data_IF_221712098567
#
_entry.id   IF_221712098567
#
_cell.length_a   1.000
_cell.length_b   1.000
_cell.length_c   1.000
_cell.angle_alpha   90.00
_cell.angle_beta   90.00
_cell.angle_gamma   90.00
#
_symmetry.space_group_name_H-M   'P 1'
#
loop_
_entity.id
_entity.type
_entity.pdbx_description
1 polymer ?
#
# COMPACT_ATOMS: atom_id res chain seq x y z
N UNK A 1 0.93 16.54 -5.33
CA UNK A 1 0.08 15.94 -4.36
C UNK A 1 1.32 14.94 -4.17
N UNK A 2 0.71 14.16 -2.42
CA UNK A 2 1.71 12.74 -2.32
C UNK A 2 1.20 11.76 -2.94
N UNK A 3 1.51 10.85 -3.34
CA UNK A 3 1.51 9.61 -3.62
C UNK A 3 0.38 9.08 -2.26
N UNK A 4 -0.11 8.45 -2.36
CA UNK A 4 -1.14 7.49 -1.54
C UNK A 4 -0.80 5.74 -1.24
N UNK A 5 -0.88 5.91 -0.18
CA UNK A 5 -0.28 4.54 0.10
C UNK A 5 -1.37 4.18 1.05
N UNK A 6 -2.17 3.05 0.33
CA UNK A 6 -3.70 2.40 1.06
C UNK A 6 -2.85 1.38 2.39
N UNK A 7 -3.89 1.36 3.02
CA UNK A 7 -3.37 0.42 4.49
C UNK A 7 -4.37 -0.14 4.87
N UNK A 8 -4.29 -1.01 5.60
CA UNK A 8 -5.19 -1.62 6.42
C UNK A 8 -4.49 -2.23 7.94
N UNK A 9 -4.97 -1.95 8.66
CA UNK A 9 -4.34 -2.05 10.23
C UNK A 9 -5.24 -2.90 11.00
N UNK A 10 -4.97 -4.15 11.69
CA UNK A 10 -5.48 -4.88 12.65
C UNK A 10 -4.26 -4.82 14.31
N UNK A 11 -5.11 -4.11 15.12
CA UNK A 11 -4.35 -3.87 16.58
C UNK A 11 -5.06 -4.90 17.27
N UNK A 12 -4.16 -5.54 18.12
CA UNK A 12 -5.16 -6.17 19.41
C UNK A 12 -3.90 -5.77 20.42
N UNK A 13 -4.68 -5.21 21.96
CA UNK A 13 -3.89 -5.56 22.59
C UNK A 13 -4.77 -6.02 24.31
N UNK A 14 -4.01 -6.74 25.02
CA UNK A 14 -4.66 -7.03 26.24
C UNK A 14 -5.63 -6.32 27.34
N UNK A 15 -4.75 -5.15 27.67
CA UNK A 15 -5.84 -4.27 28.27
C UNK A 15 -6.67 -3.24 26.78
N UNK A 16 -8.08 -2.76 27.07
CA UNK A 16 -9.13 -2.58 26.71
C UNK A 16 -9.03 -1.16 26.72
N UNK A 17 -8.34 -0.53 27.21
CA UNK A 17 -8.19 0.91 27.01
C UNK A 17 -7.43 1.31 26.34
N UNK A 18 -6.08 0.46 26.04
CA UNK A 18 -5.19 1.03 24.98
C UNK A 18 -6.49 0.81 23.48
N UNK A 19 -6.87 -0.15 23.67
CA UNK A 19 -8.39 -0.57 22.00
C UNK A 19 -8.48 1.16 21.90
N UNK A 20 -9.41 1.23 22.98
CA UNK A 20 -9.85 2.85 23.24
C UNK A 20 -9.42 3.95 23.03
N UNK A 21 -8.25 3.92 23.60
CA UNK A 21 -7.35 4.97 23.15
C UNK A 21 -6.89 5.24 21.71
N UNK A 22 -6.52 3.83 21.26
CA UNK A 22 -5.70 3.94 19.70
C UNK A 22 -7.08 4.43 18.59
N UNK A 23 -8.77 3.64 19.07
CA UNK A 23 -9.94 3.83 18.46
C UNK A 23 -9.69 6.04 18.49
N UNK A 24 -9.77 5.89 20.01
CA UNK A 24 -10.18 7.56 19.71
C UNK A 24 -9.05 8.75 19.16
N UNK A 25 -7.86 8.26 19.15
CA UNK A 25 -7.11 8.97 18.80
C UNK A 25 -6.68 9.15 16.92
N UNK A 26 -7.35 7.29 16.86
CA UNK A 26 -7.73 7.22 15.04
C UNK A 26 -8.77 8.12 14.71
N UNK A 27 -9.99 8.19 15.64
CA UNK A 27 -10.95 8.75 15.12
C UNK A 27 -11.22 10.27 14.65
N UNK A 28 -9.81 10.90 15.49
CA UNK A 28 -9.34 12.83 15.51
C UNK A 28 -8.29 13.11 14.30
N UNK A 29 -7.89 12.25 13.70
CA UNK A 29 -6.76 12.22 13.01
C UNK A 29 -5.59 12.65 12.92
N UNK A 30 -4.93 11.84 14.83
CA UNK A 30 -4.37 12.25 15.46
C UNK A 30 -3.65 10.90 15.80
N UNK A 31 -3.74 9.26 15.00
CA UNK A 31 -3.50 8.08 15.59
C UNK A 31 -1.82 8.02 16.48
N UNK A 32 -1.24 8.02 14.67
CA UNK A 32 0.46 8.32 14.92
C UNK A 32 1.01 9.05 16.10
N UNK A 33 0.91 10.37 16.42
CA UNK A 33 1.01 11.43 17.11
C UNK A 33 0.57 11.08 18.95
N UNK A 34 -0.57 10.49 18.76
CA UNK A 34 -0.55 9.73 20.31
C UNK A 34 -0.14 8.79 20.92
N UNK A 35 0.96 8.04 19.56
CA UNK A 35 1.59 7.07 20.48
C UNK A 35 3.13 7.55 20.27
N UNK A 36 3.53 7.90 19.35
CA UNK A 36 4.82 8.26 19.01
C UNK A 36 5.04 10.27 18.33
N UNK A 37 4.73 10.98 20.05
CA UNK A 37 4.31 12.22 19.89
C UNK A 37 5.37 13.14 19.48
N UNK A 38 5.31 13.96 18.59
CA UNK A 38 6.20 14.93 17.77
C UNK A 38 7.19 16.21 18.91
N UNK A 39 7.98 16.11 18.72
CA UNK A 39 8.91 16.29 19.65
C UNK A 39 8.69 18.08 20.59
N UNK A 40 7.47 18.86 19.51
CA UNK A 40 7.21 20.30 19.87
C UNK A 40 6.07 20.46 19.01
N UNK A 41 5.20 21.71 18.76
CA UNK A 41 4.50 21.87 18.38
C UNK A 41 4.29 22.32 16.53
N UNK A 42 5.50 22.38 16.42
CA UNK A 42 5.82 22.72 14.30
C UNK A 42 6.11 21.21 13.98
N UNK A 43 5.60 21.05 12.66
CA UNK A 43 5.43 20.32 12.19
C UNK A 43 6.98 20.05 11.68
N UNK A 44 7.52 18.71 11.26
CA UNK A 44 8.94 18.33 11.18
C UNK A 44 8.98 17.30 9.89
N UNK A 45 9.14 17.32 8.67
CA UNK A 45 9.25 15.98 7.78
C UNK A 45 9.99 14.91 7.84
N UNK A 46 11.28 15.43 8.32
CA UNK A 46 12.19 14.83 7.89
C UNK A 46 12.42 14.12 9.49
N UNK A 47 11.45 14.62 10.74
CA UNK A 47 11.51 13.58 11.62
C UNK A 47 10.43 12.82 11.98
N UNK A 48 8.62 13.25 11.19
CA UNK A 48 7.96 12.41 10.78
C UNK A 48 8.33 11.45 10.13
N UNK A 49 8.79 11.62 8.82
CA UNK A 49 9.24 10.50 7.80
C UNK A 49 10.17 9.42 8.72
N UNK A 50 11.16 9.89 9.67
CA UNK A 50 12.40 9.38 10.73
C UNK A 50 11.33 8.20 11.49
N UNK A 51 10.18 8.80 11.95
CA UNK A 51 9.77 7.97 13.61
C UNK A 51 8.30 7.84 13.36
N UNK A 52 7.83 8.14 12.69
CA UNK A 52 6.69 7.83 12.20
C UNK A 52 6.73 6.45 11.16
N UNK A 53 7.50 6.76 9.84
CA UNK A 53 7.49 5.79 8.51
C UNK A 53 6.87 6.59 7.32
N UNK A 54 5.64 7.89 7.97
CA UNK A 54 5.30 8.68 6.62
C UNK A 54 5.27 10.17 7.36
N UNK A 55 4.84 10.70 6.15
CA UNK A 55 5.20 12.14 6.47
C UNK A 55 3.91 12.83 7.08
N UNK A 56 2.60 12.38 7.03
CA UNK A 56 1.75 12.95 8.22
C UNK A 56 0.71 11.96 8.75
N UNK A 57 0.22 12.33 10.02
CA UNK A 57 -0.32 11.85 11.24
C UNK A 57 -1.50 11.04 10.12
N UNK A 58 -2.26 10.12 11.18
CA UNK A 58 -3.31 8.96 9.96
C UNK A 58 -4.66 8.89 10.76
N UNK A 59 -5.83 8.76 10.42
CA UNK A 59 -6.94 8.49 11.10
C UNK A 59 -8.09 9.45 10.48
N UNK A 60 -9.12 8.73 10.36
CA UNK A 60 -10.45 9.71 10.57
C UNK A 60 -11.71 8.85 10.99
N UNK A 61 -12.79 9.29 11.48
CA UNK A 61 -13.59 8.32 11.69
C UNK A 61 -14.27 7.34 10.88
N UNK A 62 -14.62 7.74 9.80
CA UNK A 62 -14.93 6.72 8.22
C UNK A 62 -13.81 5.52 8.25
N UNK A 63 -12.69 5.57 8.38
CA UNK A 63 -11.84 4.69 8.29
C UNK A 63 -11.86 3.43 9.46
N UNK A 64 -12.69 3.32 10.40
CA UNK A 64 -12.87 2.61 11.50
C UNK A 64 -13.25 1.47 10.94
N UNK A 65 -13.80 0.08 10.85
CA UNK A 65 -13.42 -1.24 10.35
C UNK A 65 -14.98 -2.18 11.19
N UNK A 66 -13.80 -1.81 12.50
CA UNK A 66 -14.60 -2.49 13.22
C UNK A 66 -13.94 -2.57 14.69
N UNK A 67 -14.50 -2.74 15.77
CA UNK A 67 -13.61 -2.88 16.99
C UNK A 67 -14.57 -3.70 18.01
N UNK A 68 -13.52 -4.50 19.54
CA UNK A 68 -13.83 -5.14 20.15
C UNK A 68 -13.25 -4.75 20.87
N UNK A 69 -13.52 -5.40 22.45
CA UNK A 69 -12.53 -4.84 23.83
C UNK A 69 -11.06 -5.18 23.58
N UNK A 70 -10.81 -5.85 22.37
CA UNK A 70 -9.44 -6.00 22.19
C UNK A 70 -8.67 -6.01 20.76
N UNK A 71 -9.67 -5.63 19.99
CA UNK A 71 -9.36 -6.19 18.85
C UNK A 71 -9.80 -4.44 17.87
N UNK A 72 -9.11 -3.46 17.13
CA UNK A 72 -9.43 -2.45 16.34
C UNK A 72 -8.85 -2.71 15.30
N UNK A 73 -10.19 -2.81 14.24
CA UNK A 73 -8.90 -2.89 12.33
C UNK A 73 -9.48 -1.62 11.82
N UNK A 74 -8.59 -1.23 11.25
CA UNK A 74 -9.07 0.25 10.32
C UNK A 74 -8.02 0.43 8.84
N UNK A 75 -8.97 1.34 8.10
CA UNK A 75 -8.57 1.92 6.90
C UNK A 75 -8.09 2.65 6.48
N UNK A 76 -6.58 3.25 6.31
CA UNK A 76 -6.60 4.90 5.95
C UNK A 76 -5.12 4.69 4.53
N UNK A 77 -5.56 6.01 4.17
CA UNK A 77 -4.15 6.35 3.31
C UNK A 77 -3.29 6.96 4.02
N UNK A 78 -2.23 6.76 4.03
CA UNK A 78 -0.65 7.23 4.15
C UNK A 78 0.30 8.19 3.46
N UNK A 79 1.15 9.24 3.35
CA UNK A 79 1.52 10.27 2.57
C UNK A 79 2.56 9.05 2.04
N UNK A 80 2.71 8.65 0.94
CA UNK A 80 4.38 8.44 0.47
C UNK A 80 4.62 6.66 0.53
N UNK A 81 4.13 6.38 1.95
CA UNK A 81 4.38 5.13 2.76
C UNK A 81 3.98 4.88 3.65
N UNK A 82 4.22 3.45 4.17
CA UNK A 82 3.21 2.81 5.13
C UNK A 82 3.98 3.33 6.30
N UNK A 83 3.38 3.63 7.52
CA UNK A 83 3.58 3.83 8.78
C UNK A 83 4.41 3.04 10.02
N UNK A 84 5.36 2.57 9.14
CA UNK A 84 6.01 1.30 9.51
C UNK A 84 6.97 1.58 11.00
N UNK A 85 7.58 2.74 10.82
CA UNK A 85 8.05 3.17 12.43
C UNK A 85 7.36 3.36 13.20
N UNK A 86 6.01 3.72 13.05
CA UNK A 86 4.62 3.88 14.32
C UNK A 86 4.63 2.62 14.20
N UNK A 87 4.32 1.34 13.24
CA UNK A 87 3.70 0.04 13.91
C UNK A 87 5.11 -0.61 15.08
N UNK A 88 6.38 -0.37 14.70
CA UNK A 88 7.44 -0.88 15.56
C UNK A 88 7.06 0.10 17.31
N UNK A 89 6.76 1.03 17.12
CA UNK A 89 6.43 1.89 18.52
C UNK A 89 5.31 1.42 19.04
N UNK A 90 4.05 0.91 18.42
CA UNK A 90 2.94 0.51 18.89
C UNK A 90 2.98 -1.09 19.82
N UNK A 91 3.79 -2.01 19.20
CA UNK A 91 4.67 -2.89 19.27
C UNK A 91 5.09 -2.86 20.86
N UNK A 92 6.16 -2.05 20.80
CA UNK A 92 7.19 -1.87 21.85
C UNK A 92 5.87 -1.01 23.53
N UNK A 93 4.61 -1.09 22.69
CA UNK A 93 3.58 -0.67 23.19
C UNK A 93 2.77 -1.90 24.16
N UNK A 94 3.42 -3.15 23.23
CA UNK A 94 2.30 -4.06 24.07
C UNK A 94 1.37 -4.40 23.14
N UNK A 95 1.31 -3.85 21.98
CA UNK A 95 0.16 -4.39 20.56
C UNK A 95 0.60 -5.40 19.71
N UNK A 96 -0.35 -6.29 19.53
CA UNK A 96 0.01 -7.14 18.47
C UNK A 96 -0.44 -6.48 16.90
N UNK A 97 0.57 -6.16 15.86
CA UNK A 97 0.28 -5.39 14.99
C UNK A 97 0.37 -6.30 14.00
N UNK A 98 -0.38 -5.67 13.13
CA UNK A 98 -0.73 -6.61 11.37
C UNK A 98 -1.32 -5.49 10.58
N UNK A 99 -0.69 -5.77 9.71
CA UNK A 99 -0.83 -3.94 8.64
C UNK A 99 -0.45 -4.73 7.39
N UNK A 100 -1.45 -4.71 6.01
CA UNK A 100 -1.16 -4.75 4.98
C UNK A 100 -0.96 -3.34 4.18
N UNK A 101 -0.35 -2.73 2.78
CA UNK A 101 -0.33 -2.14 2.32
C UNK A 101 -0.12 -1.97 0.78
N UNK A 102 -0.81 -0.89 0.17
CA UNK A 102 -0.29 -1.00 -1.24
C UNK A 102 -0.63 0.46 -1.74
N UNK A 103 0.66 0.37 -2.64
CA UNK A 103 0.96 2.20 -3.46
C UNK A 103 0.99 1.34 -4.85
N UNK A 104 0.00 1.96 -5.70
CA UNK A 104 -0.09 1.73 -7.30
C UNK A 104 0.82 2.48 -8.18
N UNK A 105 1.21 3.23 -7.49
CA UNK A 105 2.07 4.83 -8.32
C UNK A 105 3.64 4.39 -8.03
N UNK A 106 4.10 3.67 -7.22
CA UNK A 106 5.33 3.68 -6.33
C UNK A 106 5.47 2.05 -7.23
N UNK A 107 4.17 1.63 -7.19
CA UNK A 107 4.22 0.07 -7.52
C UNK A 107 4.73 -0.61 -6.40
N UNK A 108 4.42 -0.98 -5.01
CA UNK A 108 4.96 -1.46 -4.18
C UNK A 108 3.60 -2.00 -2.91
N UNK A 109 3.76 -2.91 -2.75
CA UNK A 109 3.06 -3.49 -1.55
C UNK A 109 3.74 -4.26 -0.32
N UNK A 110 2.89 -4.46 0.39
CA UNK A 110 3.58 -5.45 1.94
C UNK A 110 2.88 -5.38 3.23
N UNK A 111 3.17 -6.62 3.98
CA UNK A 111 2.57 -7.16 4.84
C UNK A 111 3.89 -6.78 6.35
N UNK A 112 3.46 -5.93 7.12
CA UNK A 112 4.04 -5.88 8.54
C UNK A 112 3.21 -6.77 9.30
N UNK A 113 3.86 -7.59 10.71
CA UNK A 113 3.72 -8.57 11.18
C UNK A 113 4.82 -8.78 12.49
N UNK A 114 4.47 -9.87 13.52
CA UNK A 114 5.71 -9.83 14.66
C UNK A 114 6.97 -10.05 14.15
N UNK A 115 7.21 -10.19 13.07
CA UNK A 115 8.24 -10.42 12.25
C UNK A 115 9.12 -9.33 11.68
N UNK A 116 8.09 -8.11 11.40
CA UNK A 116 8.70 -6.94 10.65
C UNK A 116 8.02 -7.24 9.39
N UNK A 117 8.71 -5.96 8.80
CA UNK A 117 8.22 -5.60 7.51
C UNK A 117 8.59 -6.34 6.17
N UNK A 118 7.59 -7.04 5.89
CA UNK A 118 7.78 -7.42 4.12
C UNK A 118 7.38 -7.03 3.17
N UNK A 119 8.09 -6.51 2.36
CA UNK A 119 8.01 -5.07 1.34
C UNK A 119 8.37 -6.12 -0.24
N UNK A 120 7.17 -5.77 -0.93
CA UNK A 120 7.61 -6.04 -1.95
C UNK A 120 7.36 -4.95 -3.26
N UNK A 121 8.65 -5.29 -4.27
CA UNK A 121 8.29 -4.27 -5.26
C UNK A 121 8.06 -4.74 -6.59
N UNK A 122 7.08 -4.01 -7.23
CA UNK A 122 5.72 -4.38 -7.97
C UNK A 122 6.29 -3.50 -9.28
N UNK A 123 7.55 -2.75 -9.45
CA UNK A 123 7.54 -1.98 -10.58
C UNK A 123 7.74 -2.84 -11.61
N UNK A 124 8.79 -4.41 -11.55
CA UNK A 124 9.24 -5.03 -12.60
C UNK A 124 8.55 -6.10 -13.09
N UNK A 125 7.36 -6.44 -12.09
CA UNK A 125 6.22 -7.52 -12.41
C UNK A 125 5.38 -7.41 -13.54
N UNK A 126 4.66 -8.39 -14.23
CA UNK A 126 3.41 -8.34 -14.54
C UNK A 126 2.24 -9.13 -14.00
N UNK A 127 0.82 -8.99 -14.17
CA UNK A 127 -0.28 -9.30 -13.42
C UNK A 127 -0.16 -10.70 -13.36
N UNK A 128 0.63 -11.71 -13.85
CA UNK A 128 0.87 -13.13 -14.01
C UNK A 128 1.93 -13.54 -12.91
N UNK A 129 3.25 -12.09 -12.65
CA UNK A 129 4.43 -12.54 -11.84
C UNK A 129 3.42 -12.22 -10.09
N UNK A 130 2.82 -10.87 -9.81
CA UNK A 130 1.59 -11.09 -9.15
C UNK A 130 1.09 -12.20 -8.34
N UNK A 131 0.55 -12.46 -8.83
CA UNK A 131 -0.22 -13.86 -8.81
C UNK A 131 0.83 -14.98 -8.34
N UNK A 132 1.82 -15.15 -9.05
CA UNK A 132 2.65 -16.10 -8.28
C UNK A 132 4.13 -16.20 -7.03
N UNK A 133 4.03 -14.38 -6.87
CA UNK A 133 4.90 -13.92 -6.24
C UNK A 133 4.31 -13.38 -4.99
N UNK A 134 3.19 -12.79 -5.16
CA UNK A 134 2.57 -11.95 -3.47
C UNK A 134 1.37 -13.49 -3.22
N UNK A 135 1.59 -12.63 -1.78
CA UNK A 135 0.92 -13.40 -1.01
C UNK A 135 -0.44 -13.41 -1.15
N UNK A 136 -1.45 -14.39 -1.89
CA UNK A 136 -2.76 -14.32 -1.93
C UNK A 136 -3.77 -13.18 -1.64
N UNK A 137 -3.41 -13.46 -0.22
CA UNK A 137 -4.26 -12.62 0.83
C UNK A 137 -4.20 -11.09 0.16
N UNK A 138 -2.48 -10.82 -0.03
CA UNK A 138 -2.30 -9.16 -0.11
C UNK A 138 -3.09 -8.98 -1.62
N UNK A 139 -3.00 -9.58 -2.49
CA UNK A 139 -3.48 -9.54 -3.73
C UNK A 139 -4.75 -9.53 -3.59
N UNK A 140 -5.40 -10.84 -3.03
CA UNK A 140 -7.07 -10.44 -3.09
C UNK A 140 -7.47 -9.01 -2.67
N UNK A 141 -6.79 -8.76 -1.47
CA UNK A 141 -7.11 -7.69 -0.63
C UNK A 141 -7.38 -6.16 -1.41
N UNK A 142 -6.34 -6.12 -2.31
CA UNK A 142 -6.09 -4.85 -2.91
C UNK A 142 -6.56 -4.95 -4.79
N UNK A 143 -6.71 -6.10 -4.92
CA UNK A 143 -6.82 -6.48 -6.33
C UNK A 143 -5.95 -5.93 -7.24
N UNK A 144 -4.43 -6.83 -7.11
CA UNK A 144 -3.54 -6.16 -7.70
C UNK A 144 -3.13 -6.18 -8.68
N UNK A 145 -3.25 -8.11 -9.16
CA UNK A 145 -3.22 -8.82 -10.17
C UNK A 145 -4.37 -8.45 -11.16
N UNK A 146 -5.54 -8.30 -10.73
CA UNK A 146 -6.86 -8.09 -11.51
C UNK A 146 -6.33 -6.70 -12.05
N UNK A 147 -6.03 -5.65 -11.29
CA UNK A 147 -5.77 -4.19 -11.91
C UNK A 147 -4.66 -3.98 -12.82
N UNK A 148 -3.95 -4.55 -12.87
CA UNK A 148 -2.55 -4.81 -13.34
C UNK A 148 -2.82 -5.17 -14.94
N UNK A 149 -3.67 -6.67 -14.68
CA UNK A 149 -4.26 -7.38 -16.19
C UNK A 149 -5.39 -6.50 -17.09
N UNK A 150 -6.29 -6.02 -16.30
CA UNK A 150 -6.64 -4.99 -16.66
C UNK A 150 -6.36 -4.12 -17.63
N UNK A 151 -4.93 -3.37 -16.52
CA UNK A 151 -4.52 -2.21 -17.77
C UNK A 151 -3.56 -2.79 -18.60
N UNK A 152 -2.64 -3.70 -18.52
CA UNK A 152 -2.07 -4.74 -19.39
C UNK A 152 -2.71 -4.72 -21.16
N UNK A 153 -4.04 -5.45 -20.78
CA UNK A 153 -5.29 -5.62 -21.79
C UNK A 153 -5.51 -3.98 -22.43
N UNK A 154 -5.75 -3.16 -21.85
CA UNK A 154 -5.87 -2.01 -22.48
C UNK A 154 -4.84 -0.97 -23.03
N UNK A 155 -3.99 -1.34 -22.65
CA UNK A 155 -2.95 -1.42 -23.33
C UNK A 155 -2.00 -2.06 -24.48
N UNK A 156 -2.45 -3.39 -24.71
CA UNK A 156 -2.29 -3.68 -25.78
C UNK A 156 -3.31 -3.72 -26.76
N UNK A 157 -4.31 -3.36 -26.34
CA UNK A 157 -5.69 -3.05 -27.48
C UNK A 157 -5.01 -1.30 -27.87
N UNK A 158 -4.37 -0.64 -27.19
CA UNK A 158 -4.56 1.03 -27.59
C UNK A 158 -2.95 0.60 -28.84
N UNK A 159 -2.26 -0.11 -28.38
CA UNK A 159 -0.93 -0.22 -29.41
C UNK A 159 -1.39 -1.31 -30.89
N UNK A 160 -2.03 -1.85 -30.65
CA UNK A 160 -3.21 -2.84 -31.65
C UNK A 160 -3.60 -2.39 -32.68
N UNK A 161 -4.58 -1.06 -31.85
CA UNK A 161 -5.48 -0.12 -32.83
C UNK A 161 -4.67 0.84 -33.28
N UNK A 162 -3.46 1.52 -32.85
CA UNK A 162 -2.47 2.66 -33.36
C UNK A 162 -1.92 1.81 -34.79
N UNK A 163 -1.27 0.32 -34.54
CA UNK A 163 -0.96 0.09 -35.45
C UNK A 163 -1.84 -0.50 -36.50
N UNK A 164 -2.54 -0.62 -36.64
CA UNK A 164 -3.88 -0.85 -37.47
C UNK A 164 -4.06 0.12 -37.98
N UNK A 165 -4.59 1.63 -37.62
CA UNK A 165 -4.45 2.76 -38.09
C UNK A 165 -2.86 3.54 -38.75
N UNK A 166 -2.09 3.06 -38.20
CA UNK A 166 -0.62 3.52 -39.26
C UNK A 166 -0.72 2.23 -40.76
N UNK A 167 -1.04 1.34 -40.18
CA UNK A 167 -1.08 0.26 -41.76
C UNK A 167 -2.18 0.62 -42.51
N UNK A 168 -3.55 1.14 -42.34
CA UNK A 168 -4.14 1.73 -43.03
C UNK A 168 -3.95 3.20 -43.66
N UNK A 169 -3.20 4.08 -43.36
CA UNK A 169 -2.88 5.38 -43.37
C UNK A 169 -1.32 5.11 -44.63
N UNK A 170 -0.58 4.02 -44.17
CA UNK A 170 0.65 4.02 -44.74
C UNK A 170 0.46 3.33 -46.17
N UNK A 171 -0.45 2.61 -46.05
CA UNK A 171 -0.41 1.10 -47.15
C UNK A 171 0.82 0.09 -46.66
N UNK A 172 1.79 0.17 -45.69
CA UNK A 172 2.86 -0.99 -45.46
C UNK A 172 2.31 -1.27 -44.67
N UNK A 173 2.75 -3.08 -45.17
CA UNK A 173 2.23 -3.85 -44.04
C UNK A 173 4.05 -3.94 -43.60
N UNK A 174 3.38 -3.93 -42.37
CA UNK A 174 5.55 -4.27 -40.88
C UNK A 174 6.17 -5.36 -41.45
N UNK A 175 6.95 -5.29 -41.48
CA UNK A 175 7.86 -6.06 -41.19
C UNK A 175 8.05 -6.76 -40.17
N UNK A 176 7.46 -8.21 -39.79
CA UNK A 176 7.14 -8.88 -38.51
C UNK A 176 9.19 -8.81 -37.84
N UNK A 177 9.59 -8.37 -37.73
CA UNK A 177 10.92 -8.86 -37.22
C UNK A 177 11.07 -10.45 -36.47
N UNK A 178 10.74 -11.59 -37.12
CA UNK A 178 10.81 -12.72 -36.25
C UNK A 178 12.36 -12.56 -35.66
N UNK A 179 12.05 -13.21 -34.00
CA UNK A 179 12.95 -13.86 -33.49
C UNK A 179 13.18 -14.89 -33.87
N UNK A 180 14.20 -15.13 -34.64
CA UNK A 180 14.78 -16.40 -34.96
C UNK A 180 15.57 -16.23 -35.59
N UNK A 181 17.21 -16.09 -34.37
CA UNK A 181 18.06 -16.21 -34.56
C UNK A 181 18.59 -17.42 -33.93
N UNK A 182 18.35 -18.67 -34.12
CA UNK A 182 19.28 -19.56 -33.34
C UNK A 182 20.63 -19.47 -34.20
N UNK A 183 22.03 -19.37 -33.41
CA UNK A 183 22.98 -19.72 -33.44
C UNK A 183 23.56 -19.70 -31.69
#
# INVERSE_FOLDING_TARGET
MPNWTNNTLNLTHEDPEMIVRARDAFARGEFINEFVPTPGSEWNYEWCVSNWGTKWDVGDNQGINSITDHELVVYFDSAWSPPVAAYERLQDLGFTVYATYYEPGMCFAGIYDEHGDNYFDLSNMDSGDVQQQLPSELDEMYGISESMAEYEAENQDEVTQWYKDGVEATGLEPHILSKDSNV
#
